data_IF_988572933689
#
_entry.id   IF_988572933689
#
_cell.length_a   1.000
_cell.length_b   1.000
_cell.length_c   1.000
_cell.angle_alpha   90.00
_cell.angle_beta   90.00
_cell.angle_gamma   90.00
#
_symmetry.space_group_name_H-M   'P 1'
#
loop_
_entity.id
_entity.type
_entity.pdbx_description
1 polymer ?
#
# COMPACT_ATOMS: atom_id res chain seq x y z
N UNK A 1 -45.31 45.60 -18.14
CA UNK A 1 -44.80 45.18 -19.06
C UNK A 1 -45.72 44.65 -20.39
N UNK A 2 -45.55 44.94 -20.90
CA UNK A 2 -46.29 43.77 -22.36
C UNK A 2 -44.90 42.52 -22.29
N UNK A 3 -46.15 41.81 -23.07
CA UNK A 3 -45.30 40.03 -23.31
C UNK A 3 -44.41 40.35 -23.61
N UNK A 4 -44.31 40.86 -24.87
CA UNK A 4 -43.04 41.28 -25.44
C UNK A 4 -41.90 41.80 -24.96
N UNK A 5 -42.20 42.37 -23.97
CA UNK A 5 -40.79 43.16 -23.02
C UNK A 5 -40.46 41.98 -22.47
N UNK A 6 -41.31 41.14 -21.49
CA UNK A 6 -41.00 39.82 -20.57
C UNK A 6 -40.36 39.19 -21.84
N UNK A 7 -40.97 38.82 -22.67
CA UNK A 7 -39.85 37.45 -24.29
C UNK A 7 -38.64 38.27 -24.45
N UNK A 8 -38.46 39.65 -24.32
CA UNK A 8 -37.16 39.98 -24.73
C UNK A 8 -35.91 40.27 -23.88
N UNK A 9 -36.43 40.42 -22.30
CA UNK A 9 -35.97 40.22 -21.11
C UNK A 9 -35.21 38.81 -20.76
N UNK A 10 -36.08 38.00 -21.08
CA UNK A 10 -35.76 36.45 -21.44
C UNK A 10 -34.43 36.12 -22.32
N UNK A 11 -34.86 36.45 -23.41
CA UNK A 11 -33.40 36.09 -24.22
C UNK A 11 -32.58 36.74 -24.08
N UNK A 12 -32.59 37.78 -23.55
CA UNK A 12 -31.27 39.22 -22.99
C UNK A 12 -30.53 37.85 -22.23
N UNK A 13 -31.53 37.72 -21.40
CA UNK A 13 -31.13 36.61 -19.69
C UNK A 13 -30.34 35.60 -20.98
N UNK A 14 -30.98 34.94 -21.32
CA UNK A 14 -29.95 33.66 -22.09
C UNK A 14 -28.85 34.08 -23.08
N UNK A 15 -28.74 34.91 -23.26
CA UNK A 15 -27.78 35.29 -24.00
C UNK A 15 -26.42 35.68 -22.86
N UNK A 16 -27.16 36.12 -22.26
CA UNK A 16 -25.85 36.89 -21.25
C UNK A 16 -25.36 35.38 -20.24
N UNK A 17 -26.64 34.30 -20.24
CA UNK A 17 -26.12 33.04 -19.66
C UNK A 17 -25.50 31.76 -20.39
N UNK A 18 -25.44 32.05 -21.82
CA UNK A 18 -24.35 31.54 -22.56
C UNK A 18 -22.80 31.98 -22.98
N UNK A 19 -22.87 33.86 -22.89
CA UNK A 19 -21.89 34.26 -22.23
C UNK A 19 -21.07 33.80 -21.31
N UNK A 20 -21.56 33.57 -20.05
CA UNK A 20 -21.52 33.48 -19.09
C UNK A 20 -20.95 31.76 -18.64
N UNK A 21 -21.96 31.26 -19.48
CA UNK A 21 -21.13 29.78 -19.71
C UNK A 21 -20.33 29.76 -20.59
N UNK A 22 -19.54 29.90 -21.30
CA UNK A 22 -18.72 30.22 -22.51
C UNK A 22 -17.39 30.69 -21.76
N UNK A 23 -17.14 31.65 -20.89
CA UNK A 23 -16.58 32.60 -20.22
C UNK A 23 -16.44 31.45 -18.93
N UNK A 24 -16.66 30.55 -18.54
CA UNK A 24 -16.81 29.64 -17.35
C UNK A 24 -16.20 28.71 -18.05
N UNK A 25 -16.44 28.07 -18.85
CA UNK A 25 -15.47 26.88 -20.17
C UNK A 25 -13.95 27.20 -20.53
N UNK A 26 -13.60 28.32 -20.11
CA UNK A 26 -12.48 29.22 -20.27
C UNK A 26 -11.50 28.62 -19.21
N UNK A 27 -11.51 27.78 -18.31
CA UNK A 27 -11.04 27.50 -16.65
C UNK A 27 -10.88 26.37 -16.55
N UNK A 28 -10.98 25.38 -17.76
CA UNK A 28 -10.39 23.44 -17.55
C UNK A 28 -10.19 22.81 -19.03
N UNK A 29 -8.65 23.22 -19.09
CA UNK A 29 -8.55 22.62 -20.11
C UNK A 29 -8.67 21.07 -20.43
N UNK A 30 -8.79 20.78 -21.07
CA UNK A 30 -8.54 19.27 -21.56
C UNK A 30 -7.32 19.03 -21.31
N UNK A 31 -6.27 18.91 -20.68
CA UNK A 31 -5.10 18.94 -20.78
C UNK A 31 -4.85 17.61 -20.93
N UNK A 32 -4.61 17.32 -22.15
CA UNK A 32 -3.33 16.76 -22.45
C UNK A 32 -2.09 17.41 -21.78
N UNK A 33 -1.69 16.46 -21.14
CA UNK A 33 -0.62 16.77 -19.98
C UNK A 33 0.75 16.92 -20.75
N UNK A 34 0.62 18.19 -20.84
CA UNK A 34 2.02 19.00 -22.27
C UNK A 34 3.16 18.10 -21.46
N UNK A 35 4.45 18.05 -22.78
CA UNK A 35 5.23 16.98 -22.77
C UNK A 35 5.96 18.25 -21.54
N UNK A 36 6.20 19.08 -21.41
CA UNK A 36 6.44 19.91 -20.09
C UNK A 36 6.56 19.34 -19.09
N UNK A 37 4.56 19.43 -18.63
CA UNK A 37 4.45 19.26 -17.29
C UNK A 37 4.91 17.49 -16.93
N UNK A 38 4.21 16.66 -18.28
CA UNK A 38 4.72 15.38 -17.96
C UNK A 38 6.48 15.02 -17.65
N UNK A 39 7.63 15.95 -18.24
CA UNK A 39 8.40 16.05 -17.70
C UNK A 39 8.73 16.79 -16.05
N UNK A 40 7.68 17.53 -16.23
CA UNK A 40 7.80 18.41 -14.40
C UNK A 40 7.70 17.00 -13.85
N UNK A 41 6.80 16.45 -13.57
CA UNK A 41 5.99 14.92 -13.00
C UNK A 41 6.93 13.87 -12.77
N UNK A 42 7.62 13.54 -13.79
CA UNK A 42 8.52 12.80 -14.17
C UNK A 42 10.25 13.23 -12.87
N UNK A 43 10.67 14.26 -13.29
CA UNK A 43 11.00 14.96 -11.71
C UNK A 43 10.76 14.68 -10.54
N UNK A 44 9.42 15.74 -10.46
CA UNK A 44 9.01 15.32 -9.09
C UNK A 44 9.37 13.56 -8.43
N UNK A 45 9.26 12.75 -9.37
CA UNK A 45 8.90 11.17 -8.59
C UNK A 45 10.42 11.04 -8.41
N UNK A 46 11.42 11.48 -9.38
CA UNK A 46 13.34 10.86 -9.29
C UNK A 46 13.24 11.92 -8.03
N UNK A 47 12.97 12.49 -7.30
CA UNK A 47 12.90 13.28 -6.49
C UNK A 47 12.65 12.70 -4.84
N UNK A 48 11.39 11.64 -5.38
CA UNK A 48 10.31 11.39 -4.20
C UNK A 48 11.10 9.88 -3.92
N UNK A 49 11.56 9.20 -5.67
CA UNK A 49 12.49 8.11 -5.07
C UNK A 49 13.43 8.14 -4.11
N UNK A 50 14.60 9.19 -4.25
CA UNK A 50 15.57 9.91 -3.56
C UNK A 50 14.93 9.74 -2.13
N UNK A 51 14.17 9.91 -1.68
CA UNK A 51 13.63 10.15 -0.51
C UNK A 51 13.05 8.82 0.30
N UNK A 52 12.78 7.97 -0.84
CA UNK A 52 12.15 6.21 0.07
C UNK A 52 13.46 5.87 0.48
N UNK A 53 12.46 5.30 1.41
CA UNK A 53 13.60 4.29 2.99
C UNK A 53 12.85 2.72 2.83
N UNK A 54 13.20 1.54 3.13
CA UNK A 54 12.39 0.33 3.26
C UNK A 54 11.41 0.22 4.00
N UNK A 55 11.73 1.11 4.94
CA UNK A 55 10.00 1.17 5.66
C UNK A 55 9.12 1.57 5.09
N UNK A 56 9.00 2.53 3.72
CA UNK A 56 7.98 3.00 2.93
C UNK A 56 7.17 1.72 2.02
N UNK A 57 6.15 1.86 2.11
CA UNK A 57 5.42 0.38 1.79
C UNK A 57 5.79 0.15 0.36
N UNK A 58 5.22 1.27 -0.42
CA UNK A 58 5.51 1.36 -2.16
C UNK A 58 6.87 1.18 -2.36
N UNK A 59 8.49 1.54 -1.65
CA UNK A 59 9.84 1.03 -1.52
C UNK A 59 10.11 -0.53 -1.26
N UNK A 60 9.00 -0.64 -0.27
CA UNK A 60 9.13 -2.35 0.10
C UNK A 60 8.93 -3.05 -0.42
N UNK A 61 7.82 -2.97 -1.26
CA UNK A 61 7.20 -3.70 -2.07
C UNK A 61 7.74 -4.25 -3.46
N UNK A 62 8.39 -2.92 -3.83
CA UNK A 62 9.25 -3.13 -4.62
C UNK A 62 10.28 -3.89 -4.51
N UNK A 63 11.02 -3.57 -3.65
CA UNK A 63 12.44 -4.68 -3.18
C UNK A 63 12.21 -5.74 -2.93
N UNK A 64 11.41 -6.03 -2.21
CA UNK A 64 10.83 -7.33 -1.38
C UNK A 64 9.93 -8.53 -2.37
N UNK A 65 9.81 -8.15 -3.62
CA UNK A 65 8.35 -8.57 -4.46
C UNK A 65 9.35 -9.91 -5.35
N UNK A 66 9.47 -11.10 -4.94
CA UNK A 66 10.40 -12.21 -5.50
C UNK A 66 11.71 -12.18 -4.67
N UNK A 67 11.72 -11.61 -4.08
CA UNK A 67 13.27 -11.25 -3.38
C UNK A 67 13.65 -12.16 -2.30
N UNK A 68 13.86 -13.85 -2.65
CA UNK A 68 13.81 -14.76 -1.67
C UNK A 68 15.10 -14.41 -1.09
N UNK A 69 16.34 -13.46 -1.18
CA UNK A 69 17.88 -13.54 -0.79
C UNK A 69 17.05 -12.66 0.95
N UNK A 70 16.47 -11.33 -0.29
CA UNK A 70 16.30 -10.52 0.85
C UNK A 70 15.40 -10.70 2.22
N UNK A 71 14.48 -11.45 2.05
CA UNK A 71 13.41 -12.42 2.93
C UNK A 71 13.82 -13.38 3.71
N UNK A 72 14.47 -14.24 3.44
CA UNK A 72 15.74 -15.04 4.08
C UNK A 72 15.94 -14.46 5.35
N UNK A 73 17.22 -13.24 4.51
CA UNK A 73 18.23 -12.51 5.72
C UNK A 73 16.97 -11.62 6.47
N UNK A 74 16.15 -11.31 6.07
CA UNK A 74 14.99 -10.84 7.50
C UNK A 74 14.56 -11.78 8.35
N UNK A 75 13.97 -12.90 8.04
CA UNK A 75 13.84 -13.92 8.73
C UNK A 75 15.10 -14.78 9.27
N UNK A 76 15.99 -14.70 9.08
CA UNK A 76 17.35 -15.17 10.34
C UNK A 76 17.46 -14.41 11.05
N UNK A 77 17.50 -12.92 10.85
CA UNK A 77 17.78 -12.18 11.79
C UNK A 77 17.03 -11.94 12.71
N UNK A 78 15.60 -11.89 12.26
CA UNK A 78 14.61 -11.80 13.68
C UNK A 78 14.16 -12.67 14.30
N UNK A 79 14.07 -13.71 13.72
CA UNK A 79 13.72 -15.17 14.47
C UNK A 79 15.68 -15.35 15.43
N UNK A 80 16.29 -15.05 14.93
CA UNK A 80 17.88 -15.55 15.36
C UNK A 80 17.83 -17.21 15.06
N UNK A 81 18.04 -17.43 13.69
CA UNK A 81 17.70 -19.10 13.31
C UNK A 81 18.24 -18.77 11.57
N UNK A 82 19.13 -19.17 11.66
CA UNK A 82 20.21 -18.93 10.70
C UNK A 82 20.14 -20.12 9.09
N UNK A 83 19.64 -21.26 10.03
CA UNK A 83 19.27 -22.08 8.96
C UNK A 83 18.12 -21.87 8.13
N UNK A 84 17.16 -21.29 8.60
CA UNK A 84 16.18 -20.90 7.32
C UNK A 84 16.58 -20.64 6.23
N UNK A 85 15.70 -21.52 4.90
CA UNK A 85 15.43 -21.48 3.59
C UNK A 85 14.40 -20.92 2.79
N UNK A 86 14.31 -19.94 2.52
CA UNK A 86 12.82 -19.08 1.98
C UNK A 86 13.27 -20.39 0.29
N UNK A 87 11.59 -20.71 0.32
CA UNK A 87 11.29 -21.14 -0.87
C UNK A 87 10.57 -19.83 -2.27
N UNK A 88 9.61 -19.34 -1.32
CA UNK A 88 9.21 -18.03 -2.38
C UNK A 88 8.90 -16.97 -1.34
N UNK A 89 8.72 -15.90 -1.91
CA UNK A 89 8.46 -14.24 -1.78
C UNK A 89 7.46 -13.95 -2.31
N UNK A 90 6.63 -13.17 -1.85
CA UNK A 90 5.31 -12.58 -3.07
C UNK A 90 5.01 -11.25 -2.18
N UNK A 91 4.94 -9.89 -2.60
CA UNK A 91 4.60 -8.97 -1.65
C UNK A 91 3.17 -8.59 -2.20
N UNK A 92 2.68 -7.87 -1.43
CA UNK A 92 1.01 -6.75 -1.78
C UNK A 92 0.08 -8.32 -2.20
N UNK A 93 0.10 -9.85 -1.29
CA UNK A 93 -0.98 -10.80 -1.56
C UNK A 93 -1.89 -10.53 -1.14
N UNK A 94 -2.94 -10.06 -1.79
CA UNK A 94 -4.68 -10.40 -1.36
C UNK A 94 -4.47 -11.45 -0.91
N UNK A 95 -5.68 -11.66 0.72
CA UNK A 95 -5.86 -12.81 1.00
C UNK A 95 -7.67 -12.37 1.36
N UNK A 96 -7.99 -12.62 0.71
CA UNK A 96 -9.74 -12.50 0.28
C UNK A 96 -10.73 -13.37 1.55
N UNK A 97 -11.32 -12.80 2.32
CA UNK A 97 -12.66 -13.08 2.97
C UNK A 97 -13.78 -12.80 2.57
N UNK A 98 -14.63 -13.70 2.61
CA UNK A 98 -16.11 -13.69 1.73
C UNK A 98 -17.12 -12.64 3.35
N UNK A 99 -16.78 -12.99 4.39
CA UNK A 99 -17.51 -12.60 5.02
C UNK A 99 -16.69 -11.52 6.38
N UNK A 100 -15.61 -11.63 5.89
CA UNK A 100 -15.09 -10.72 6.62
C UNK A 100 -13.97 -9.42 5.85
N UNK A 101 -13.01 -8.50 6.77
CA UNK A 101 -12.11 -8.46 5.86
C UNK A 101 -10.93 -8.38 5.13
N UNK A 102 -10.49 -8.44 3.91
CA UNK A 102 -9.98 -8.68 3.18
C UNK A 102 -8.91 -8.51 3.79
N UNK A 103 -7.46 -8.80 3.85
CA UNK A 103 -6.15 -8.51 4.48
C UNK A 103 -5.12 -8.71 3.02
N UNK A 104 -4.28 -7.54 2.96
CA UNK A 104 -2.80 -7.79 1.84
C UNK A 104 -1.94 -8.10 2.62
N UNK A 105 -0.81 -8.75 2.27
CA UNK A 105 0.24 -9.14 2.88
C UNK A 105 1.25 -7.87 2.31
N UNK A 106 1.98 -7.47 3.06
CA UNK A 106 3.08 -6.79 3.07
C UNK A 106 4.35 -7.42 1.86
N UNK A 107 5.04 -8.72 3.24
CA UNK A 107 5.61 -9.83 2.43
C UNK A 107 4.82 -10.82 2.96
N UNK A 108 4.73 -11.89 2.13
CA UNK A 108 4.44 -13.19 2.20
C UNK A 108 5.56 -14.36 1.97
N UNK A 109 5.88 -14.99 2.72
CA UNK A 109 7.05 -15.73 2.71
C UNK A 109 6.92 -17.14 2.96
N UNK A 110 7.40 -18.12 2.08
CA UNK A 110 7.32 -19.71 2.76
C UNK A 110 8.25 -20.08 2.57
N UNK A 111 8.98 -21.20 3.86
CA UNK A 111 10.44 -21.95 4.26
C UNK A 111 10.30 -23.25 3.56
N UNK A 112 11.54 -23.55 3.26
CA UNK A 112 11.83 -25.54 2.88
C UNK A 112 10.89 -25.96 3.97
N UNK A 113 10.53 -25.79 5.31
CA UNK A 113 10.21 -26.77 6.30
C UNK A 113 8.84 -26.54 6.68
N UNK A 114 8.45 -25.86 5.54
CA UNK A 114 7.24 -25.46 5.06
C UNK A 114 6.15 -24.55 6.44
N UNK A 115 6.81 -23.53 7.52
CA UNK A 115 6.65 -22.51 8.28
C UNK A 115 6.22 -21.15 6.94
N UNK A 116 4.82 -20.26 7.61
CA UNK A 116 4.55 -19.51 6.68
C UNK A 116 4.35 -18.22 7.11
N UNK A 117 5.03 -17.45 6.69
CA UNK A 117 5.62 -15.64 6.92
C UNK A 117 5.05 -14.64 6.47
N UNK A 118 4.00 -13.86 7.57
CA UNK A 118 3.37 -12.81 7.11
C UNK A 118 4.37 -11.73 7.61
N UNK A 119 5.48 -10.73 6.94
CA UNK A 119 6.25 -9.49 7.70
C UNK A 119 5.08 -8.30 7.52
N UNK A 120 4.93 -7.55 8.41
CA UNK A 120 4.34 -5.98 7.93
C UNK A 120 4.72 -5.03 8.03
N UNK A 121 4.68 -4.25 7.66
CA UNK A 121 6.05 -2.65 8.03
C UNK A 121 5.10 -1.58 7.95
N UNK A 122 5.12 -1.67 8.76
CA UNK A 122 4.08 -0.23 9.64
C UNK A 122 4.64 1.44 10.17
N UNK A 123 4.86 2.40 9.18
CA UNK A 123 5.33 3.54 9.65
C UNK A 123 4.28 4.19 11.03
N UNK A 124 2.76 3.97 10.91
CA UNK A 124 2.18 4.23 11.42
C UNK A 124 1.85 3.60 12.87
N UNK A 125 2.20 4.03 14.06
CA UNK A 125 1.56 2.92 15.05
C UNK A 125 0.28 2.28 15.41
N UNK A 126 -0.50 2.89 14.69
CA UNK A 126 -1.76 2.77 14.63
C UNK A 126 -2.59 1.56 13.68
N UNK A 127 -1.48 1.51 12.65
CA UNK A 127 -1.17 0.41 11.88
C UNK A 127 -0.97 -0.63 12.29
N UNK A 128 -0.11 -0.61 13.62
CA UNK A 128 0.70 -1.96 14.28
C UNK A 128 -0.82 -2.49 15.68
N UNK A 129 -1.85 -2.12 15.61
CA UNK A 129 -3.09 -2.75 16.40
C UNK A 129 -2.81 -4.26 16.55
N UNK A 130 -2.97 -4.53 17.83
CA UNK A 130 -2.51 -6.15 18.31
C UNK A 130 -3.92 -7.13 18.17
N UNK A 131 -4.81 -6.58 17.52
CA UNK A 131 -5.90 -7.08 17.27
C UNK A 131 -5.77 -7.58 16.16
N UNK A 132 -5.10 -6.06 14.91
CA UNK A 132 -5.03 -6.61 13.59
C UNK A 132 -3.79 -7.49 13.46
N UNK A 133 -2.55 -7.83 14.19
CA UNK A 133 -1.98 -9.13 13.94
C UNK A 133 -2.67 -10.15 14.09
N UNK A 134 -3.56 -10.23 15.47
CA UNK A 134 -4.21 -11.67 15.63
C UNK A 134 -5.27 -11.47 14.41
N UNK A 135 -5.81 -10.62 13.54
CA UNK A 135 -7.09 -10.79 12.81
C UNK A 135 -6.08 -11.57 11.32
N UNK A 136 -4.62 -11.10 11.20
CA UNK A 136 -4.23 -11.69 9.97
C UNK A 136 -3.87 -13.06 10.39
N UNK A 137 -2.79 -12.90 11.69
CA UNK A 137 -3.54 -14.82 11.98
C UNK A 137 -4.26 -15.55 11.96
N UNK A 138 -5.06 -15.16 11.87
CA UNK A 138 -6.73 -15.73 11.62
C UNK A 138 -7.43 -16.11 10.55
N UNK A 139 -6.70 -15.05 9.32
CA UNK A 139 -7.03 -15.10 8.13
C UNK A 139 -6.28 -16.20 7.48
N UNK A 140 -4.67 -15.77 7.93
CA UNK A 140 -3.43 -16.88 7.30
C UNK A 140 -4.01 -17.89 7.78
N UNK A 141 -4.16 -18.63 9.00
CA UNK A 141 -4.60 -20.15 9.00
C UNK A 141 -6.00 -20.13 8.05
N UNK A 142 -6.92 -19.69 8.04
CA UNK A 142 -8.05 -19.81 7.45
C UNK A 142 -8.09 -20.43 5.69
N UNK A 143 -6.80 -19.48 5.05
CA UNK A 143 -6.40 -19.84 3.95
C UNK A 143 -5.46 -21.05 3.70
N UNK A 144 -4.82 -21.23 5.34
CA UNK A 144 -3.72 -22.52 4.82
C UNK A 144 -4.61 -23.78 4.99
N UNK A 145 -5.50 -24.00 5.95
CA UNK A 145 -6.43 -25.42 6.52
C UNK A 145 -7.63 -25.21 5.51
N UNK A 146 -7.56 -26.35 4.29
CA UNK A 146 -8.49 -26.38 3.31
C UNK A 146 -9.78 -27.48 3.76
N UNK A 147 -10.98 -27.15 3.67
CA UNK A 147 -11.78 -28.24 3.62
C UNK A 147 -11.86 -29.81 3.91
N UNK A 148 -12.16 -30.73 4.90
CA UNK A 148 -11.63 -31.69 4.79
C UNK A 148 -10.09 -32.39 5.40
N UNK A 149 -9.13 -31.21 5.77
CA UNK A 149 -7.83 -31.39 5.94
C UNK A 149 -8.25 -31.54 7.61
N UNK A 150 -6.87 -32.41 8.17
CA UNK A 150 -7.20 -31.71 9.91
C UNK A 150 -6.26 -30.97 10.17
N UNK A 151 -6.82 -30.30 11.72
CA UNK A 151 -6.17 -29.34 12.39
C UNK A 151 -4.97 -29.18 12.61
N UNK A 152 -4.58 -30.54 12.68
CA UNK A 152 -2.84 -30.79 12.83
C UNK A 152 -2.01 -30.87 11.72
N UNK A 153 -3.09 -31.20 10.40
CA UNK A 153 -1.89 -30.22 9.76
C UNK A 153 -1.81 -28.66 8.93
N UNK A 154 -1.92 -27.70 9.94
CA UNK A 154 -1.68 -26.38 10.03
C UNK A 154 -0.50 -26.03 10.09
N UNK A 155 -0.25 -25.73 9.38
CA UNK A 155 1.39 -25.01 9.32
C UNK A 155 1.68 -24.21 10.87
N UNK A 156 3.06 -24.26 10.86
CA UNK A 156 3.09 -22.82 11.76
C UNK A 156 3.59 -21.31 10.86
N UNK A 157 2.73 -20.60 11.52
CA UNK A 157 2.69 -19.17 10.96
C UNK A 157 2.85 -18.27 12.21
N UNK A 158 3.63 -17.00 11.36
CA UNK A 158 4.52 -16.39 11.98
C UNK A 158 3.62 -14.65 11.43
N UNK A 159 3.23 -13.75 12.44
CA UNK A 159 3.00 -11.91 11.78
C UNK A 159 3.70 -11.55 12.15
N UNK A 160 4.73 -10.97 12.04
CA UNK A 160 5.90 -10.10 11.68
C UNK A 160 5.45 -8.78 11.83
N UNK A 161 5.55 -7.98 12.75
CA UNK A 161 5.15 -6.66 12.27
C UNK A 161 6.80 -5.97 12.62
N UNK A 162 7.21 -5.02 11.68
CA UNK A 162 8.49 -3.92 11.97
C UNK A 162 7.59 -2.65 11.69
N UNK A 163 8.20 -1.94 12.96
CA UNK A 163 7.58 -0.62 13.58
C UNK A 163 8.09 0.37 13.27
N UNK A 164 7.96 1.81 13.01
CA UNK A 164 8.80 2.83 13.23
C UNK A 164 9.60 3.40 14.57
N UNK A 165 8.36 3.04 15.50
CA UNK A 165 8.25 3.14 16.87
C UNK A 165 8.63 2.09 17.65
N UNK A 166 8.62 1.83 19.03
CA UNK A 166 8.22 1.22 19.71
C UNK A 166 6.61 1.18 19.99
N UNK A 167 6.33 0.36 19.39
CA UNK A 167 4.60 0.18 19.32
C UNK A 167 4.16 -0.40 20.92
N UNK A 168 4.79 -1.07 21.45
CA UNK A 168 4.56 -2.03 22.21
C UNK A 168 4.98 -1.19 23.97
N UNK A 169 6.29 -0.69 23.53
CA UNK A 169 6.52 -0.03 24.75
C UNK A 169 7.32 -0.12 25.83
N UNK A 170 8.44 -0.79 25.82
CA UNK A 170 8.69 -1.35 26.87
C UNK A 170 10.19 -1.71 26.60
N UNK A 171 10.90 -0.78 25.72
CA UNK A 171 12.35 -0.41 25.73
C UNK A 171 13.08 -2.01 24.75
N UNK A 172 12.69 -2.57 24.22
CA UNK A 172 13.56 -4.15 23.76
C UNK A 172 13.31 -4.00 21.88
N UNK A 173 14.33 -4.67 21.65
CA UNK A 173 14.54 -4.62 20.17
C UNK A 173 13.46 -5.25 19.42
N UNK A 174 12.60 -6.23 19.78
CA UNK A 174 11.60 -7.09 19.62
C UNK A 174 11.13 -7.80 20.72
N UNK A 175 9.97 -7.97 20.21
CA UNK A 175 8.76 -8.62 21.08
C UNK A 175 8.13 -9.84 20.64
N UNK A 176 8.29 -11.21 21.14
CA UNK A 176 7.91 -12.46 20.72
C UNK A 176 6.48 -12.55 21.93
N UNK A 177 5.26 -12.55 20.74
CA UNK A 177 3.90 -12.90 22.02
C UNK A 177 3.82 -14.25 21.71
N UNK A 178 3.70 -14.97 22.63
CA UNK A 178 3.05 -16.60 22.63
C UNK A 178 1.76 -17.02 23.59
N UNK A 179 1.39 -17.71 23.23
CA UNK A 179 -0.21 -17.93 24.08
C UNK A 179 0.35 -19.36 25.19
N UNK A 180 -0.26 -19.12 26.79
CA UNK A 180 0.75 -20.10 27.43
C UNK A 180 -1.00 -20.75 28.31
N UNK A 181 -0.36 -21.54 28.79
CA UNK A 181 -1.94 -21.99 29.64
C UNK A 181 -2.06 -21.28 31.19
N UNK A 182 -2.23 -20.28 30.96
CA UNK A 182 -2.64 -19.45 32.36
C UNK A 182 -2.06 -19.89 33.76
N UNK A 183 -2.73 -21.54 34.27
CA UNK A 183 -3.03 -21.91 35.61
C UNK A 183 -1.41 -22.67 35.85
N UNK A 184 -0.43 -23.35 34.73
CA UNK A 184 0.48 -23.48 35.02
C UNK A 184 1.67 -23.30 34.37
N UNK A 185 1.50 -21.89 33.78
CA UNK A 185 2.55 -21.26 32.70
C UNK A 185 3.20 -21.88 31.83
N UNK A 186 2.69 -23.26 31.43
CA UNK A 186 3.25 -24.01 30.49
C UNK A 186 3.14 -23.36 29.15
N UNK A 187 3.98 -23.58 27.79
CA UNK A 187 3.61 -23.23 26.81
C UNK A 187 2.51 -23.71 26.13
N UNK A 188 1.73 -23.00 25.13
CA UNK A 188 0.37 -23.76 24.76
C UNK A 188 1.00 -24.35 23.21
N UNK A 189 1.91 -24.45 22.77
CA UNK A 189 2.42 -24.98 21.48
C UNK A 189 1.37 -25.10 20.39
N UNK A 190 0.22 -23.97 19.95
CA UNK A 190 -0.01 -24.19 18.74
C UNK A 190 0.51 -23.32 17.78
N UNK A 191 1.71 -23.30 17.58
CA UNK A 191 2.14 -23.24 16.03
C UNK A 191 2.13 -21.60 15.77
N UNK A 192 1.20 -20.61 16.15
CA UNK A 192 1.03 -19.88 16.14
C UNK A 192 1.72 -18.35 16.95
N UNK A 193 3.16 -17.47 16.24
CA UNK A 193 3.84 -16.47 16.52
C UNK A 193 3.38 -15.02 16.28
N UNK A 194 3.40 -14.21 16.98
CA UNK A 194 3.46 -13.08 16.76
C UNK A 194 4.53 -12.02 17.23
N UNK A 195 5.53 -11.86 16.17
CA UNK A 195 6.49 -10.64 16.80
C UNK A 195 6.07 -9.30 16.39
N UNK A 196 6.74 -8.40 16.85
CA UNK A 196 6.85 -7.10 17.25
C UNK A 196 8.11 -6.69 17.09
N UNK A 197 9.20 -6.25 15.98
CA UNK A 197 10.14 -5.49 15.82
C UNK A 197 10.48 -3.80 15.75
N UNK A 198 11.15 -3.61 17.09
CA UNK A 198 11.44 -2.15 17.24
C UNK A 198 11.92 -1.88 16.32
N UNK A 199 11.73 -0.94 15.77
CA UNK A 199 12.85 0.25 14.34
C UNK A 199 13.15 1.29 14.86
N UNK A 200 13.21 1.89 16.06
CA UNK A 200 13.99 2.97 16.71
C UNK A 200 14.87 2.22 17.34
N UNK A 201 14.60 0.41 17.66
CA UNK A 201 16.28 0.30 18.31
C UNK A 201 17.26 -0.23 17.09
N UNK A 202 18.32 0.65 17.12
CA UNK A 202 19.38 1.16 15.80
C UNK A 202 20.53 0.38 16.53
N UNK A 203 20.84 -0.43 17.00
CA UNK A 203 22.15 -0.14 18.31
C UNK A 203 22.85 -1.51 17.44
N UNK A 204 24.12 -0.25 16.64
CA UNK A 204 25.12 -1.37 15.72
C UNK A 204 25.38 -2.40 16.18
N UNK A 205 26.00 -2.92 17.28
CA UNK A 205 26.25 -4.02 18.07
C UNK A 205 25.88 -5.32 17.80
N UNK A 206 24.26 -5.15 17.42
CA UNK A 206 23.22 -6.40 17.04
C UNK A 206 22.96 -6.46 15.66
N UNK A 207 22.79 -7.68 15.19
CA UNK A 207 22.30 -7.77 13.77
C UNK A 207 20.98 -6.64 13.62
N UNK A 208 19.71 -7.06 14.43
CA UNK A 208 18.63 -6.30 14.29
C UNK A 208 19.21 -5.05 14.15
N UNK A 209 19.77 -4.57 15.22
CA UNK A 209 19.31 -3.02 15.31
C UNK A 209 20.12 -2.59 13.88
N UNK A 210 21.39 -2.94 13.06
CA UNK A 210 22.08 -2.96 12.04
C UNK A 210 20.73 -3.11 10.69
N UNK A 211 20.23 -4.13 11.39
CA UNK A 211 18.60 -3.92 10.12
C UNK A 211 18.31 -3.55 10.08
N UNK A 212 17.65 -2.94 11.43
CA UNK A 212 16.62 -1.73 11.64
C UNK A 212 17.38 -0.46 11.65
N UNK A 213 18.52 0.09 11.66
CA UNK A 213 19.07 0.99 10.74
C UNK A 213 18.82 1.00 9.26
N UNK A 214 19.24 -0.10 8.48
CA UNK A 214 19.34 -0.27 7.10
C UNK A 214 17.84 0.08 6.17
N UNK A 215 16.73 -0.52 7.17
CA UNK A 215 15.54 0.05 7.02
C UNK A 215 14.78 1.12 6.82
N UNK A 216 15.67 2.11 8.07
CA UNK A 216 15.43 3.64 7.75
C UNK A 216 16.46 4.27 6.86
N UNK A 217 17.57 3.55 6.48
CA UNK A 217 18.14 4.29 5.51
C UNK A 217 17.98 4.90 4.31
N UNK A 218 18.90 5.66 3.88
CA UNK A 218 17.95 6.36 2.16
C UNK A 218 19.16 5.77 1.61
N UNK A 219 20.50 6.20 1.76
CA UNK A 219 21.31 5.80 0.98
C UNK A 219 21.83 4.43 0.93
N UNK A 220 22.06 3.43 -0.35
CA UNK A 220 22.04 2.67 -0.20
C UNK A 220 23.98 1.83 0.83
N UNK A 221 24.94 2.96 0.26
CA UNK A 221 26.49 3.14 0.81
C UNK A 221 26.21 3.63 1.90
N UNK A 222 25.65 3.75 3.06
CA UNK A 222 25.26 3.94 4.81
C UNK A 222 25.04 2.24 4.86
N UNK A 223 23.99 1.61 4.40
CA UNK A 223 23.60 0.66 4.41
C UNK A 223 24.77 -0.84 4.93
N UNK A 224 24.37 -1.83 6.08
CA UNK A 224 24.94 -2.76 6.53
C UNK A 224 25.14 -4.25 6.21
N UNK A 225 23.79 -4.18 5.25
CA UNK A 225 23.69 -5.97 4.74
C UNK A 225 23.70 -5.43 3.13
N UNK A 226 24.98 -6.27 2.55
CA UNK A 226 24.80 -6.04 1.21
C UNK A 226 23.64 -6.38 0.09
N UNK A 227 22.77 -7.76 0.74
CA UNK A 227 21.60 -7.92 0.05
C UNK A 227 20.62 -6.69 -0.30
N UNK A 228 20.32 -6.19 0.87
CA UNK A 228 19.52 -5.01 0.80
C UNK A 228 20.19 -4.22 0.40
N UNK A 229 21.52 -3.28 0.50
CA UNK A 229 22.06 -2.31 -0.01
C UNK A 229 22.11 -2.73 -1.81
N UNK A 230 22.07 -3.35 -2.14
CA UNK A 230 22.43 -3.95 -3.74
C UNK A 230 21.01 -3.76 -4.55
N UNK A 231 20.01 -4.04 -3.47
CA UNK A 231 18.86 -4.26 -4.24
C UNK A 231 18.19 -2.26 -4.17
N UNK A 232 18.31 -1.93 -2.91
CA UNK A 232 17.57 -0.46 -2.84
C UNK A 232 19.02 0.66 -4.07
N UNK A 233 19.97 0.41 -4.01
CA UNK A 233 20.84 1.06 -5.00
C UNK A 233 19.99 0.57 -6.83
N UNK A 234 19.55 -0.96 -6.79
CA UNK A 234 19.12 -0.81 -8.26
C UNK A 234 18.28 0.02 -8.72
N UNK A 235 16.96 -0.16 -7.02
CA UNK A 235 15.68 0.78 -7.87
C UNK A 235 16.56 2.75 -7.72
N UNK A 236 17.45 2.77 -7.15
CA UNK A 236 17.56 4.55 -7.10
C UNK A 236 18.53 4.86 -7.98
N UNK A 237 19.50 3.76 -8.34
CA UNK A 237 20.81 4.23 -8.95
C UNK A 237 20.85 3.69 -10.53
N UNK A 238 20.19 2.74 -10.65
CA UNK A 238 20.56 1.70 -11.98
C UNK A 238 18.97 1.92 -12.75
N UNK A 239 19.73 2.83 -13.75
CA UNK A 239 18.89 2.93 -14.90
C UNK A 239 17.42 2.41 -14.97
N UNK A 240 17.43 0.98 -15.15
CA UNK A 240 16.31 -0.24 -15.76
C UNK A 240 15.45 0.02 -13.71
N UNK A 241 15.73 0.26 -12.61
CA UNK A 241 15.19 0.20 -11.56
C UNK A 241 14.81 1.44 -11.30
N UNK A 242 15.34 2.58 -12.12
CA UNK A 242 14.85 3.67 -11.52
C UNK A 242 13.68 4.09 -12.86
N UNK A 243 13.58 3.65 -13.64
CA UNK A 243 12.57 3.59 -14.85
C UNK A 243 11.13 3.12 -14.30
N UNK A 244 11.67 1.78 -13.96
CA UNK A 244 10.50 0.57 -13.21
C UNK A 244 9.73 1.64 -11.91
N UNK A 245 10.67 2.23 -10.98
CA UNK A 245 10.25 2.78 -9.73
C UNK A 245 9.36 4.10 -10.28
N UNK A 246 9.52 5.28 -11.39
CA UNK A 246 8.82 5.57 -11.89
C UNK A 246 7.82 5.69 -12.40
N UNK A 247 7.87 4.59 -13.49
CA UNK A 247 6.68 3.96 -14.06
C UNK A 247 5.39 3.41 -12.70
N UNK A 248 5.75 2.67 -11.77
CA UNK A 248 5.23 2.32 -10.51
C UNK A 248 4.10 3.79 -9.76
N UNK A 249 5.15 4.69 -9.84
CA UNK A 249 5.00 5.84 -9.41
C UNK A 249 3.89 6.57 -10.00
N UNK A 250 3.76 6.28 -11.35
CA UNK A 250 3.37 7.17 -12.68
C UNK A 250 1.93 6.52 -12.59
N UNK A 251 1.72 5.30 -12.67
CA UNK A 251 0.59 3.96 -12.29
C UNK A 251 -0.18 4.39 -11.60
N UNK A 252 0.62 4.95 -9.72
CA UNK A 252 -0.28 4.94 -8.76
C UNK A 252 -0.73 6.39 -9.09
N UNK A 253 -0.44 7.53 -9.31
CA UNK A 253 -0.94 8.98 -9.56
C UNK A 253 -1.93 8.64 -10.43
N UNK A 254 -2.05 7.91 -11.53
CA UNK A 254 -3.07 7.79 -12.66
C UNK A 254 -4.35 7.29 -11.40
N UNK A 255 -3.82 5.96 -10.68
CA UNK A 255 -5.09 5.21 -9.96
C UNK A 255 -5.90 6.32 -9.18
N UNK A 256 -4.65 7.36 -8.76
CA UNK A 256 -5.46 8.03 -7.53
C UNK A 256 -6.41 9.14 -8.51
N UNK A 257 -5.61 9.93 -9.68
CA UNK A 257 -6.37 10.52 -10.18
C UNK A 257 -8.08 10.12 -10.25
N UNK A 258 -7.81 9.05 -11.25
CA UNK A 258 -8.71 8.12 -11.27
C UNK A 258 -10.18 7.88 -9.95
N UNK A 259 -9.20 7.55 -9.03
CA UNK A 259 -10.30 7.50 -7.95
C UNK A 259 -11.13 8.90 -7.10
N UNK A 260 -10.30 9.68 -7.31
CA UNK A 260 -10.62 11.19 -7.41
C UNK A 260 -12.07 11.18 -7.95
N UNK A 261 -12.10 11.12 -9.29
CA UNK A 261 -12.90 11.33 -9.96
C UNK A 261 -14.38 10.82 -9.88
N UNK A 262 -14.16 9.33 -9.88
CA UNK A 262 -15.01 8.79 -9.42
C UNK A 262 -15.61 9.22 -8.04
N UNK A 263 -15.28 9.15 -7.31
CA UNK A 263 -15.81 9.98 -6.04
C UNK A 263 -16.37 11.22 -6.43
N UNK A 264 -15.50 12.49 -6.81
CA UNK A 264 -16.36 13.32 -7.43
C UNK A 264 -17.47 13.17 -8.31
N UNK A 265 -18.00 12.09 -8.87
CA UNK A 265 -19.31 12.05 -9.85
C UNK A 265 -20.24 11.16 -8.84
N UNK A 266 -19.44 10.53 -8.00
CA UNK A 266 -20.54 9.43 -7.24
C UNK A 266 -21.35 10.94 -6.31
N UNK A 267 -20.55 11.98 -5.62
CA UNK A 267 -20.84 13.09 -4.61
C UNK A 267 -21.85 13.96 -5.41
N UNK A 268 -21.46 14.23 -7.02
CA UNK A 268 -22.51 14.97 -7.38
C UNK A 268 -24.09 14.41 -8.01
N UNK A 269 -23.62 13.41 -8.01
CA UNK A 269 -25.31 12.10 -8.42
C UNK A 269 -25.83 12.39 -7.30
N UNK A 270 -24.99 12.05 -6.12
CA UNK A 270 -25.85 12.11 -4.44
C UNK A 270 -26.77 13.65 -4.10
N UNK A 271 -25.82 14.52 -4.40
CA UNK A 271 -26.02 16.08 -3.81
C UNK A 271 -27.03 16.41 -4.76
N UNK A 272 -26.77 16.43 -5.63
CA UNK A 272 -27.44 17.34 -7.00
C UNK A 272 -28.56 16.56 -7.75
N UNK A 273 -28.54 15.19 -7.45
CA UNK A 273 -29.71 13.94 -8.27
C UNK A 273 -29.65 14.11 -9.73
N UNK A 274 -28.04 14.02 -9.85
CA UNK A 274 -27.93 14.28 -11.37
C UNK A 274 -27.71 12.72 -12.11
N UNK A 275 -27.51 12.38 -13.16
CA UNK A 275 -27.44 11.12 -13.85
C UNK A 275 -26.01 10.91 -13.81
N UNK A 276 -24.93 9.86 -13.90
CA UNK A 276 -23.76 9.98 -14.12
C UNK A 276 -23.37 10.51 -15.05
N UNK A 277 -24.29 10.34 -15.93
CA UNK A 277 -23.57 11.01 -17.73
C UNK A 277 -23.90 12.96 -17.37
N UNK A 278 -24.78 13.24 -16.34
CA UNK A 278 -24.81 14.82 -16.59
C UNK A 278 -23.40 15.15 -15.14
N UNK A 279 -23.28 14.03 -14.45
CA UNK A 279 -22.30 14.61 -13.11
C UNK A 279 -20.89 14.61 -14.10
N UNK A 280 -21.29 13.41 -15.19
CA UNK A 280 -19.45 13.81 -16.07
C UNK A 280 -19.80 14.84 -16.78
N UNK A 281 -20.90 15.50 -17.59
CA UNK A 281 -20.78 16.59 -18.18
C UNK A 281 -20.41 17.81 -17.38
N UNK A 282 -21.11 17.49 -16.23
CA UNK A 282 -20.23 18.62 -15.07
C UNK A 282 -18.71 18.83 -14.64
N UNK A 283 -18.64 17.67 -14.70
CA UNK A 283 -16.79 17.07 -14.65
C UNK A 283 -16.00 17.89 -15.62
N UNK A 284 -17.03 18.06 -16.69
CA UNK A 284 -16.20 18.38 -18.22
C UNK A 284 -15.18 16.83 -18.63
N UNK A 285 -15.83 15.62 -18.60
CA UNK A 285 -15.16 14.43 -18.96
C UNK A 285 -15.57 14.00 -20.29
N UNK A 286 -14.11 14.21 -21.27
CA UNK A 286 -14.21 13.59 -22.16
C UNK A 286 -14.73 12.29 -22.44
N UNK A 287 -15.43 12.32 -23.80
CA UNK A 287 -16.77 11.55 -23.86
C UNK A 287 -15.71 9.63 -24.27
N UNK A 288 -14.49 9.66 -24.90
CA UNK A 288 -13.41 8.64 -25.01
C UNK A 288 -13.47 7.97 -23.48
N UNK A 289 -13.54 8.58 -22.39
CA UNK A 289 -13.04 8.35 -21.12
C UNK A 289 -14.39 7.45 -20.20
N UNK A 290 -15.41 8.10 -20.47
CA UNK A 290 -16.87 7.84 -20.16
C UNK A 290 -17.36 6.79 -19.42
N UNK A 291 -17.01 5.96 -20.14
CA UNK A 291 -17.24 4.23 -20.64
C UNK A 291 -16.39 3.49 -19.10
N UNK A 292 -15.21 4.19 -19.11
CA UNK A 292 -14.37 3.84 -17.94
C UNK A 292 -15.00 3.88 -16.62
N UNK A 293 -15.34 5.07 -16.37
CA UNK A 293 -16.06 5.57 -14.76
C UNK A 293 -17.47 5.35 -14.77
N UNK A 294 -18.29 4.86 -15.82
CA UNK A 294 -19.82 4.58 -15.78
C UNK A 294 -20.08 2.97 -14.89
N UNK A 295 -18.82 2.30 -15.58
CA UNK A 295 -19.13 0.94 -15.17
C UNK A 295 -18.13 0.44 -13.41
N UNK A 296 -17.41 1.51 -13.01
CA UNK A 296 -17.03 2.09 -12.26
C UNK A 296 -17.96 2.61 -10.90
N UNK A 297 -19.16 3.03 -11.35
CA UNK A 297 -20.03 4.14 -10.54
C UNK A 297 -20.93 3.45 -10.29
N UNK A 298 -21.61 2.50 -11.17
CA UNK A 298 -22.45 1.44 -10.90
C UNK A 298 -22.21 0.55 -10.46
N UNK A 299 -21.20 -0.16 -10.09
CA UNK A 299 -20.76 -1.36 -8.66
C UNK A 299 -21.20 -1.02 -7.83
N UNK A 300 -21.03 0.21 -6.89
CA UNK A 300 -21.02 0.84 -5.68
C UNK A 300 -22.69 1.65 -5.38
#
# INVERSE_FOLDING_TARGET
>A
MTEQEILNQIEELNRKLEEVRKNKTSVYLDVEIDSAEKERLHQEDLQRLRGLRLIDDDFMNACFDGYIEGAELLLRIILDKPDIRVKSVTTQRQMKNLLGRDICLDIDADDDSGKKYNIEVQRSDKGADRKRARYHSSILDAHLLKSGEDYSDLPETFVIFITENDVIGEGLPLYTIERKITNTGKPFDDGEHIIYVNGADKNASTELGRLMHDFFCINADDMNFRELAEKVRFYKEDEKGVAEMCKVMEDMRNETAKKIKIEAIISIMEKLKYTAEQAMDLLNIPQAERATYVGLVEKR
#
